data_IF_278406640669
#
_entry.id   IF_278406640669
#
_cell.length_a   1.000
_cell.length_b   1.000
_cell.length_c   1.000
_cell.angle_alpha   90.00
_cell.angle_beta   90.00
_cell.angle_gamma   90.00
#
_symmetry.space_group_name_H-M   'P 1'
#
loop_
_entity.id
_entity.type
_entity.pdbx_description
1 polymer ?
#
# COMPACT_ATOMS: atom_id res chain seq x y z
N UNK A 1 -16.53 -13.04 -20.91
CA UNK A 1 -15.39 -12.42 -20.73
C UNK A 1 -15.08 -11.53 -19.52
N UNK A 2 -13.86 -11.57 -19.13
CA UNK A 2 -13.96 -10.58 -17.89
C UNK A 2 -13.68 -9.07 -18.32
N UNK A 3 -14.06 -8.31 -17.70
CA UNK A 3 -14.70 -6.70 -18.16
C UNK A 3 -13.09 -6.24 -18.13
N UNK A 4 -13.07 -5.00 -18.90
CA UNK A 4 -11.79 -4.59 -19.15
C UNK A 4 -10.49 -4.43 -17.90
N UNK A 5 -11.99 -3.80 -16.60
CA UNK A 5 -11.39 -3.35 -15.84
C UNK A 5 -10.48 -4.54 -14.46
N UNK A 6 -11.69 -5.01 -15.08
CA UNK A 6 -11.27 -6.85 -13.88
C UNK A 6 -9.85 -7.78 -14.53
N UNK A 7 -9.57 -6.92 -16.07
CA UNK A 7 -8.40 -7.66 -16.46
C UNK A 7 -7.64 -6.64 -16.17
N UNK A 8 -7.37 -5.52 -15.88
CA UNK A 8 -6.43 -4.55 -15.51
C UNK A 8 -5.80 -4.42 -14.43
N UNK A 9 -7.30 -4.43 -13.40
CA UNK A 9 -6.95 -5.22 -12.08
C UNK A 9 -5.92 -6.88 -11.62
N UNK A 10 -6.37 -7.67 -12.55
CA UNK A 10 -5.85 -8.95 -12.44
C UNK A 10 -4.17 -8.79 -12.83
N UNK A 11 -4.02 -8.05 -13.82
CA UNK A 11 -2.87 -7.88 -14.33
C UNK A 11 -2.03 -7.12 -12.90
N UNK A 12 -2.31 -6.28 -12.41
CA UNK A 12 -1.80 -4.99 -11.77
C UNK A 12 -1.62 -6.16 -10.41
N UNK A 13 -2.61 -7.09 -9.70
CA UNK A 13 -2.68 -8.15 -8.61
C UNK A 13 -1.32 -9.28 -8.83
N UNK A 14 -1.13 -9.32 -10.44
CA UNK A 14 0.14 -10.84 -10.89
C UNK A 14 1.11 -9.61 -11.03
N UNK A 15 1.47 -8.44 -11.28
CA UNK A 15 2.58 -7.54 -10.76
C UNK A 15 2.71 -7.10 -9.28
N UNK A 16 1.97 -7.18 -8.78
CA UNK A 16 2.41 -7.03 -7.36
C UNK A 16 2.66 -8.32 -6.66
N UNK A 17 2.30 -9.38 -7.06
CA UNK A 17 2.80 -11.15 -6.65
C UNK A 17 4.40 -10.98 -6.89
N UNK A 18 4.59 -11.07 -8.51
CA UNK A 18 5.48 -11.45 -8.92
C UNK A 18 6.85 -10.37 -8.54
N UNK A 19 6.38 -9.04 -8.26
CA UNK A 19 8.03 -8.22 -7.83
C UNK A 19 7.92 -8.33 -6.33
N UNK A 20 6.99 -8.41 -5.40
CA UNK A 20 6.86 -7.97 -3.96
C UNK A 20 6.66 -9.15 -3.12
N UNK A 21 7.03 -10.71 -3.68
CA UNK A 21 7.53 -11.88 -3.16
C UNK A 21 8.18 -12.08 -2.48
N UNK A 22 9.43 -10.61 -2.44
CA UNK A 22 10.98 -10.68 -1.85
C UNK A 22 10.45 -9.95 -1.08
N UNK A 23 9.86 -9.58 -0.92
CA UNK A 23 9.66 -8.65 0.55
C UNK A 23 8.58 -9.00 1.50
N UNK A 24 9.54 -9.27 2.71
CA UNK A 24 8.51 -10.13 3.74
C UNK A 24 7.65 -8.92 4.13
N UNK A 25 6.46 -9.54 4.43
CA UNK A 25 5.19 -8.65 5.65
C UNK A 25 4.85 -7.69 4.42
N UNK A 26 5.28 -8.07 3.16
CA UNK A 26 4.20 -6.66 2.18
C UNK A 26 3.18 -6.51 2.26
N UNK A 27 2.43 -7.86 2.35
CA UNK A 27 0.90 -7.55 2.74
C UNK A 27 0.47 -6.58 3.81
N UNK A 28 1.05 -6.90 4.66
CA UNK A 28 1.12 -5.97 6.38
C UNK A 28 1.26 -4.47 6.12
N UNK A 29 2.42 -4.48 5.54
CA UNK A 29 3.11 -3.14 5.31
C UNK A 29 2.02 -2.29 4.33
N UNK A 30 1.68 -2.54 3.28
CA UNK A 30 0.76 -1.95 2.33
C UNK A 30 -0.67 -1.98 3.04
N UNK A 31 -1.19 -2.64 4.41
CA UNK A 31 -2.32 -2.54 4.50
C UNK A 31 -2.05 -1.03 6.07
N UNK A 32 -0.92 -1.15 6.72
CA UNK A 32 -0.43 0.19 7.15
C UNK A 32 -0.72 1.40 6.44
N UNK A 33 -0.07 0.91 4.95
CA UNK A 33 0.39 2.53 4.23
C UNK A 33 -1.37 2.70 3.45
N UNK A 34 -2.17 1.56 3.14
CA UNK A 34 -3.80 2.11 2.79
C UNK A 34 -4.42 2.83 3.61
N UNK A 35 -4.14 2.25 5.02
CA UNK A 35 -4.98 3.05 6.01
C UNK A 35 -4.80 4.09 6.66
N UNK A 36 -3.78 5.20 5.73
CA UNK A 36 -3.09 6.55 6.50
C UNK A 36 -3.90 7.53 5.99
N UNK A 37 -4.09 8.16 7.29
CA UNK A 37 -5.45 9.28 6.77
C UNK A 37 -7.07 8.74 7.73
N UNK A 38 -6.94 7.33 7.92
CA UNK A 38 -7.92 7.04 8.69
C UNK A 38 -7.60 6.40 10.32
N UNK A 39 -8.52 6.62 11.17
CA UNK A 39 -8.24 6.58 12.51
C UNK A 39 -8.26 4.70 12.55
N UNK A 40 -8.18 4.08 13.37
CA UNK A 40 -8.80 2.49 13.81
C UNK A 40 -9.77 2.09 13.47
N UNK A 41 -10.72 2.57 13.50
CA UNK A 41 -12.23 2.50 13.13
C UNK A 41 -12.49 2.67 11.51
N UNK A 42 -11.66 3.08 11.00
CA UNK A 42 -11.70 3.58 9.37
C UNK A 42 -12.60 4.70 8.97
N UNK A 43 -12.31 5.78 9.81
CA UNK A 43 -12.95 6.84 10.18
C UNK A 43 -11.78 7.99 9.38
N UNK A 44 -12.06 8.63 8.30
CA UNK A 44 -11.21 9.49 7.13
C UNK A 44 -10.81 11.04 8.48
N UNK A 45 -9.79 11.08 8.85
CA UNK A 45 -8.65 11.68 10.07
C UNK A 45 -8.66 13.26 8.72
N UNK A 46 -9.10 14.34 9.66
CA UNK A 46 -8.80 15.46 8.58
C UNK A 46 -7.06 16.06 8.85
N UNK A 47 -6.49 16.15 8.39
CA UNK A 47 -5.25 17.69 7.96
C UNK A 47 -4.50 17.20 9.21
N UNK A 48 -3.49 16.64 9.70
CA UNK A 48 -2.11 17.04 10.21
C UNK A 48 -1.30 15.57 9.44
N UNK A 49 -1.52 14.58 9.49
CA UNK A 49 -0.87 13.35 9.30
C UNK A 49 0.16 13.19 8.12
N UNK A 50 0.15 14.40 7.07
CA UNK A 50 1.20 14.21 5.76
C UNK A 50 2.55 13.67 6.10
N UNK A 51 2.94 14.27 7.15
CA UNK A 51 4.50 14.39 7.66
C UNK A 51 4.51 12.83 7.89
N UNK A 52 3.75 12.70 8.95
CA UNK A 52 3.89 11.19 9.43
C UNK A 52 3.83 9.85 8.39
N UNK A 53 2.74 10.11 7.66
CA UNK A 53 2.44 9.10 6.35
C UNK A 53 3.67 9.65 5.16
N UNK A 54 4.38 10.65 4.97
CA UNK A 54 5.44 10.98 4.34
C UNK A 54 6.73 10.49 5.02
N UNK A 55 6.95 10.08 6.12
CA UNK A 55 7.77 9.41 6.93
C UNK A 55 7.44 7.88 7.11
N UNK A 56 6.39 7.58 7.32
CA UNK A 56 6.52 6.14 6.97
C UNK A 56 6.52 5.40 5.78
N UNK A 57 6.13 6.41 4.50
CA UNK A 57 6.75 5.74 3.40
C UNK A 57 8.06 6.02 2.88
N UNK A 58 8.78 7.01 3.55
CA UNK A 58 10.36 7.22 3.37
C UNK A 58 11.20 5.84 3.95
N UNK A 59 10.49 5.62 5.36
CA UNK A 59 11.05 4.44 6.03
C UNK A 59 10.54 3.21 5.23
N UNK A 60 9.52 2.62 4.60
CA UNK A 60 9.56 1.73 4.28
C UNK A 60 10.34 1.62 2.77
N UNK A 61 10.35 2.56 2.05
CA UNK A 61 11.50 2.63 0.75
C UNK A 61 12.77 2.25 1.13
N UNK A 62 13.17 3.26 2.61
CA UNK A 62 14.81 2.78 3.06
C UNK A 62 15.14 1.68 3.31
N UNK A 63 13.78 0.37 4.09
CA UNK A 63 14.24 -0.66 4.66
C UNK A 63 14.23 -1.55 3.34
N UNK A 64 13.36 -1.38 2.48
CA UNK A 64 13.29 -2.41 1.32
C UNK A 64 14.35 -2.23 0.15
N UNK A 65 15.45 -1.04 0.27
CA UNK A 65 16.26 -0.79 -0.61
C UNK A 65 15.50 -0.30 -1.84
N UNK A 66 14.61 0.24 -1.84
CA UNK A 66 13.66 0.60 -3.13
C UNK A 66 14.24 1.62 -3.77
#
# INVERSE_FOLDING_TARGET
GLDKEAKEERILELYKERTLQHIKDYKVKMFEIENIGYDATGKKMDGSELFDVAKKIQDFIIEEGL
#
